data_IF_202419580528
#
_entry.id   IF_202419580528
#
_cell.length_a   1.000
_cell.length_b   1.000
_cell.length_c   1.000
_cell.angle_alpha   90.00
_cell.angle_beta   90.00
_cell.angle_gamma   90.00
#
_symmetry.space_group_name_H-M   'P 1'
#
loop_
_entity.id
_entity.type
_entity.pdbx_description
1 polymer ?
#
# COMPACT_ATOMS: atom_id res chain seq x y z
N UNK A 1 11.22 15.08 1.17
CA UNK A 1 9.73 15.07 1.04
C UNK A 1 8.93 16.08 1.25
N UNK A 2 8.32 16.63 0.37
CA UNK A 2 7.42 17.91 0.79
C UNK A 2 5.87 17.43 1.19
N UNK A 3 5.94 17.78 2.76
CA UNK A 3 4.81 17.40 3.41
C UNK A 3 3.47 17.81 2.95
N UNK A 4 2.66 16.93 3.09
CA UNK A 4 1.25 16.51 2.45
C UNK A 4 0.76 17.90 3.53
N UNK A 5 -0.16 18.45 2.67
CA UNK A 5 -0.50 19.90 3.50
C UNK A 5 -1.92 18.94 4.82
N UNK A 6 -1.65 19.17 6.02
CA UNK A 6 -2.60 18.85 6.87
C UNK A 6 -4.00 18.50 6.85
N UNK A 7 -4.53 19.38 5.99
CA UNK A 7 -5.80 19.91 5.39
C UNK A 7 -6.38 19.43 4.28
N UNK A 8 -5.31 18.62 3.76
CA UNK A 8 -5.54 18.15 2.49
C UNK A 8 -6.27 17.13 2.64
N UNK A 9 -7.13 16.72 1.23
CA UNK A 9 -8.31 15.61 1.50
C UNK A 9 -8.22 14.29 1.10
N UNK A 10 -6.54 14.13 0.64
CA UNK A 10 -6.00 13.10 0.70
C UNK A 10 -6.16 12.19 1.62
N UNK A 11 -5.45 12.86 3.17
CA UNK A 11 -5.38 12.31 4.55
C UNK A 11 -6.79 11.82 4.73
N UNK A 12 -7.69 12.30 4.39
CA UNK A 12 -9.20 12.11 4.78
C UNK A 12 -9.94 10.75 3.65
N UNK A 13 -9.21 10.95 2.71
CA UNK A 13 -9.48 9.63 2.15
C UNK A 13 -8.65 8.42 2.59
N UNK A 14 -7.57 8.46 2.56
CA UNK A 14 -6.63 7.38 3.17
C UNK A 14 -7.46 6.74 4.13
N UNK A 15 -7.72 7.85 5.53
CA UNK A 15 -8.28 7.33 6.64
C UNK A 15 -9.09 6.82 6.47
N UNK A 16 -10.13 6.55 5.38
CA UNK A 16 -11.60 6.62 5.01
C UNK A 16 -11.53 5.17 5.03
N UNK A 17 -10.66 4.98 3.67
CA UNK A 17 -10.06 3.26 3.22
C UNK A 17 -9.36 2.69 4.22
N UNK A 18 -8.44 2.97 5.14
CA UNK A 18 -7.85 2.46 6.42
C UNK A 18 -8.27 1.89 7.61
N UNK A 19 -9.70 2.90 7.38
CA UNK A 19 -10.80 1.77 8.40
C UNK A 19 -11.69 0.85 7.86
N UNK A 20 -12.15 0.39 6.61
CA UNK A 20 -12.50 -0.94 6.16
C UNK A 20 -11.64 -2.13 6.45
N UNK A 21 -12.49 -3.30 7.27
CA UNK A 21 -12.19 -4.11 7.72
C UNK A 21 -11.22 -4.63 7.12
N UNK A 22 -10.90 -5.15 5.84
CA UNK A 22 -9.72 -6.04 5.47
C UNK A 22 -8.34 -4.68 5.64
N UNK A 23 -8.25 -3.33 4.93
CA UNK A 23 -7.46 -2.62 4.92
C UNK A 23 -6.98 -2.44 6.20
N UNK A 24 -8.02 -2.30 7.69
CA UNK A 24 -7.49 -2.10 8.84
C UNK A 24 -6.94 -3.63 9.48
N UNK A 25 -7.11 -4.70 8.99
CA UNK A 25 -6.74 -5.71 9.50
C UNK A 25 -4.90 -5.85 8.83
N UNK A 26 -5.03 -5.70 7.61
CA UNK A 26 -3.82 -5.73 7.11
C UNK A 26 -2.89 -4.45 7.50
N UNK A 27 -3.23 -3.47 7.85
CA UNK A 27 -2.19 -2.15 8.88
C UNK A 27 -2.08 -2.42 9.96
N UNK A 28 -2.69 -3.19 10.55
CA UNK A 28 -2.81 -3.55 11.93
C UNK A 28 -2.02 -4.65 12.03
N UNK A 29 -1.90 -5.87 11.46
CA UNK A 29 -1.16 -7.23 11.25
C UNK A 29 0.65 -6.41 11.07
N UNK A 30 0.62 -5.42 10.16
CA UNK A 30 1.83 -4.43 9.90
C UNK A 30 2.46 -4.09 11.01
N UNK A 31 2.04 -3.37 11.65
CA UNK A 31 2.28 -2.05 12.45
C UNK A 31 2.50 -3.28 13.96
N UNK A 32 2.05 -4.48 13.91
CA UNK A 32 2.43 -5.56 15.16
C UNK A 32 3.45 -6.11 14.67
N UNK A 33 4.23 -6.47 13.54
CA UNK A 33 5.02 -6.90 12.59
C UNK A 33 6.36 -6.08 12.50
N UNK A 34 6.04 -5.29 11.63
CA UNK A 34 7.25 -4.28 11.69
C UNK A 34 6.72 -2.70 11.09
N UNK A 35 6.88 -1.90 12.59
CA UNK A 35 6.11 -0.52 12.90
C UNK A 35 6.99 0.30 11.42
N UNK A 36 7.84 0.34 10.79
CA UNK A 36 8.46 1.27 10.00
C UNK A 36 7.47 0.82 8.38
N UNK A 37 7.24 -0.45 8.23
CA UNK A 37 6.58 -1.35 7.20
C UNK A 37 4.81 -0.33 7.16
N UNK A 38 4.51 -0.21 8.72
CA UNK A 38 3.01 0.29 8.75
C UNK A 38 3.62 1.94 8.17
N UNK A 39 4.07 2.58 8.52
CA UNK A 39 4.18 4.27 8.44
C UNK A 39 4.44 4.50 7.26
N UNK A 40 5.32 3.17 6.59
CA UNK A 40 5.64 3.57 5.01
C UNK A 40 4.63 3.57 4.06
N UNK A 41 3.68 2.77 4.58
CA UNK A 41 2.79 2.14 4.11
C UNK A 41 1.41 3.43 3.87
N UNK A 42 1.14 4.06 5.23
CA UNK A 42 0.37 4.94 5.75
C UNK A 42 1.07 6.10 4.73
N UNK A 43 2.13 6.45 4.99
CA UNK A 43 2.72 7.60 4.36
C UNK A 43 2.42 7.69 2.59
N UNK A 44 2.91 6.19 1.87
CA UNK A 44 2.59 6.04 0.67
C UNK A 44 1.53 6.38 0.43
N UNK A 45 0.90 5.34 1.00
CA UNK A 45 -1.14 5.76 0.68
C UNK A 45 -1.44 7.23 0.28
N UNK A 46 -1.30 7.99 1.65
CA UNK A 46 -1.71 9.65 1.71
C UNK A 46 -0.86 9.97 0.36
N UNK A 47 0.60 10.25 0.22
CA UNK A 47 1.27 10.43 -0.79
C UNK A 47 0.63 10.30 -2.54
N UNK A 48 0.09 9.08 -2.76
CA UNK A 48 -0.13 8.82 -3.76
C UNK A 48 -1.51 9.01 -3.86
N UNK A 49 -2.65 8.88 -2.79
CA UNK A 49 -4.12 10.52 -3.25
C UNK A 49 -3.41 11.30 -3.38
N UNK A 50 -2.53 12.17 -2.63
CA UNK A 50 -2.43 13.45 -3.04
C UNK A 50 -2.01 13.68 -4.21
N UNK A 51 -0.75 12.91 -5.19
CA UNK A 51 -0.37 13.22 -6.12
C UNK A 51 -1.91 12.84 -7.11
N UNK A 52 -2.79 12.28 -7.00
CA UNK A 52 -4.04 12.08 -7.65
C UNK A 52 -4.75 12.63 -7.50
N UNK A 53 -4.82 13.62 -6.56
CA UNK A 53 -5.62 14.57 -6.66
C UNK A 53 -5.45 16.22 -7.68
N UNK A 54 -3.46 16.17 -7.13
CA UNK A 54 -3.31 17.39 -8.14
C UNK A 54 -3.47 17.14 -9.74
N UNK A 55 -2.96 15.72 -10.02
CA UNK A 55 -3.75 15.02 -10.79
C UNK A 55 -4.71 15.36 -11.64
N UNK A 56 -6.07 15.55 -10.83
CA UNK A 56 -7.21 15.38 -11.19
C UNK A 56 -7.49 14.24 -11.59
N UNK A 57 -7.04 13.15 -11.35
CA UNK A 57 -7.35 11.36 -11.09
C UNK A 57 -9.41 11.33 -10.56
N UNK A 58 -10.00 10.55 -11.76
CA UNK A 58 -11.24 10.79 -10.67
C UNK A 58 -11.34 9.61 -9.31
N UNK A 59 -12.25 10.17 -8.39
CA UNK A 59 -12.35 9.63 -7.74
C UNK A 59 -12.40 8.20 -7.29
N UNK A 60 -13.20 7.25 -8.27
CA UNK A 60 -12.57 6.37 -7.80
C UNK A 60 -11.55 5.31 -7.80
N UNK A 61 -10.39 6.27 -8.62
CA UNK A 61 -9.22 5.42 -8.72
C UNK A 61 -8.11 6.63 -7.62
N UNK A 62 -8.54 7.46 -6.94
CA UNK A 62 -8.25 8.21 -5.39
C UNK A 62 -8.06 7.12 -4.60
N UNK A 63 -9.58 5.87 -4.08
CA UNK A 63 -9.46 5.38 -3.77
C UNK A 63 -8.63 3.94 -3.95
N UNK A 64 -8.48 3.69 -4.90
CA UNK A 64 -7.33 2.57 -5.60
C UNK A 64 -6.25 3.22 -5.06
N UNK A 65 -5.21 4.24 -5.30
CA UNK A 65 -4.62 4.65 -4.98
C UNK A 65 -4.16 4.49 -3.15
N UNK A 66 -5.38 4.67 -2.49
CA UNK A 66 -5.23 4.80 -1.29
C UNK A 66 -4.94 3.08 -0.78
N UNK A 67 -5.87 2.10 -1.59
CA UNK A 67 -5.45 1.09 -0.84
C UNK A 67 -4.28 -0.08 -1.51
N UNK A 68 -4.36 0.72 -2.55
CA UNK A 68 -2.58 0.37 -3.21
C UNK A 68 -1.41 0.89 -2.31
N UNK A 69 -1.00 1.95 -1.89
CA UNK A 69 -0.31 2.81 -0.94
C UNK A 69 -0.72 1.73 0.25
N UNK A 70 -1.90 1.27 0.71
CA UNK A 70 -1.80 0.70 2.10
C UNK A 70 -1.80 -0.52 2.30
N UNK A 71 -1.28 -1.15 1.17
CA UNK A 71 -1.87 -2.64 0.94
C UNK A 71 -0.20 -2.91 0.01
N UNK A 72 0.40 -2.33 -0.53
CA UNK A 72 1.80 -2.38 -1.58
C UNK A 72 2.92 -3.95 -0.83
N UNK A 73 3.16 -3.49 0.22
CA UNK A 73 4.02 -3.92 1.48
C UNK A 73 3.53 -5.10 2.34
N UNK A 74 2.31 -5.78 1.99
CA UNK A 74 1.73 -6.63 3.24
C UNK A 74 2.26 -7.97 2.83
N UNK A 75 2.93 -8.16 1.92
CA UNK A 75 3.75 -9.33 1.95
C UNK A 75 4.82 -9.06 2.55
N UNK A 76 5.60 -8.21 2.82
CA UNK A 76 6.93 -8.10 4.30
C UNK A 76 6.27 -8.96 5.37
N UNK A 77 5.09 -8.90 5.92
CA UNK A 77 4.45 -10.12 7.16
C UNK A 77 4.42 -11.71 7.14
N UNK A 78 5.45 -11.67 5.45
CA UNK A 78 5.67 -12.81 5.56
C UNK A 78 7.44 -13.15 4.94
N UNK A 79 8.20 -12.01 5.55
CA UNK A 79 9.56 -11.90 6.05
C UNK A 79 9.69 -12.04 7.38
N UNK A 80 11.05 -12.21 7.59
CA UNK A 80 11.40 -12.36 9.11
C UNK A 80 11.44 -11.15 9.62
N UNK A 81 11.03 -11.03 11.20
CA UNK A 81 11.78 -9.62 11.82
C UNK A 81 12.93 -9.36 11.59
N UNK A 82 13.71 -10.14 11.91
CA UNK A 82 15.24 -9.52 11.68
C UNK A 82 15.77 -9.23 10.78
N UNK A 83 15.26 -9.84 9.36
CA UNK A 83 15.78 -9.58 8.02
C UNK A 83 15.04 -7.63 8.07
N UNK A 84 14.05 -7.52 8.64
CA UNK A 84 13.24 -5.78 8.29
C UNK A 84 14.12 -5.37 9.01
N UNK A 85 14.39 -5.29 10.51
CA UNK A 85 15.26 -4.78 11.13
C UNK A 85 16.71 -4.83 11.02
N UNK A 86 17.43 -5.94 10.29
CA UNK A 86 18.35 -5.89 10.16
C UNK A 86 19.24 -4.43 9.84
N UNK A 87 19.99 -3.62 10.75
CA UNK A 87 20.96 -2.63 11.19
C UNK A 87 21.65 -2.60 9.76
N UNK A 88 22.01 -1.53 9.36
CA UNK A 88 23.23 -1.32 8.07
C UNK A 88 22.66 -1.74 6.71
N UNK A 89 23.29 -1.86 5.90
CA UNK A 89 22.95 -2.68 4.27
C UNK A 89 22.46 -3.78 4.53
N UNK A 90 21.19 -4.28 3.58
CA UNK A 90 21.35 -5.23 3.31
C UNK A 90 21.89 -6.42 2.35
N UNK A 91 22.97 -7.07 2.55
CA UNK A 91 23.52 -7.91 1.66
C UNK A 91 22.89 -8.42 0.59
N UNK A 92 23.49 -9.43 -0.61
CA UNK A 92 23.01 -9.72 -1.70
C UNK A 92 21.42 -10.67 -1.22
N UNK A 93 21.82 -11.42 -0.19
CA UNK A 93 21.31 -12.69 -0.22
C UNK A 93 20.28 -11.92 0.57
N UNK A 94 19.72 -11.31 1.83
CA UNK A 94 19.19 -10.55 2.56
C UNK A 94 17.78 -9.64 0.98
N UNK A 95 18.61 -9.04 0.60
CA UNK A 95 17.94 -8.76 -0.39
C UNK A 95 17.32 -9.40 -1.80
N UNK A 96 18.15 -10.75 -1.81
CA UNK A 96 17.21 -11.52 -2.80
C UNK A 96 15.66 -12.15 -2.03
N UNK A 97 16.50 -12.25 -0.70
CA UNK A 97 14.59 -12.75 0.13
C UNK A 97 13.89 -11.68 0.50
N UNK A 98 14.02 -10.33 0.62
CA UNK A 98 13.38 -8.84 0.56
C UNK A 98 12.70 -8.56 -0.44
N UNK A 99 13.12 -8.67 -1.84
CA UNK A 99 12.40 -8.82 -3.02
C UNK A 99 11.24 -9.94 -3.76
N UNK A 100 11.20 -10.77 -2.78
CA UNK A 100 9.78 -11.37 -2.65
C UNK A 100 8.50 -10.77 -1.81
N UNK A 101 8.45 -9.98 -1.28
CA UNK A 101 7.20 -9.28 -0.69
C UNK A 101 6.05 -9.10 -1.34
N UNK A 102 6.83 -8.75 -3.02
CA UNK A 102 5.35 -8.37 -3.99
C UNK A 102 4.85 -9.35 -4.08
N UNK A 103 5.22 -10.89 -4.28
CA UNK A 103 4.99 -12.01 -4.65
C UNK A 103 4.30 -12.85 -3.77
N UNK A 104 4.56 -12.57 -2.38
CA UNK A 104 3.71 -13.00 -1.35
C UNK A 104 2.63 -12.01 -0.61
N UNK A 105 2.78 -10.35 -1.14
CA UNK A 105 1.60 -9.67 -1.06
C UNK A 105 0.44 -9.73 -1.82
N UNK A 106 0.92 -10.76 -3.23
CA UNK A 106 0.04 -11.23 -4.15
C UNK A 106 -0.91 -12.09 -3.92
N UNK A 107 -0.06 -13.17 -3.09
CA UNK A 107 -0.62 -14.17 -2.87
C UNK A 107 -1.80 -14.17 -1.94
N UNK A 108 -1.29 -13.60 -0.62
CA UNK A 108 -1.93 -13.61 0.56
C UNK A 108 -3.05 -12.34 0.12
N UNK A 109 -3.41 -11.83 -0.75
CA UNK A 109 -4.03 -10.84 -1.29
C UNK A 109 -5.29 -11.20 -2.33
N UNK A 110 -4.36 -12.20 -3.27
CA UNK A 110 -5.63 -12.75 -4.04
C UNK A 110 -6.14 -14.45 -3.93
N UNK A 111 -5.36 -14.46 -2.87
CA UNK A 111 -6.29 -16.77 -2.26
C UNK A 111 -6.54 -16.32 -1.15
N UNK A 112 -6.61 -15.31 0.04
CA UNK A 112 -7.39 -15.46 1.12
C UNK A 112 -8.19 -14.26 0.96
N UNK A 113 -8.74 -13.57 0.32
CA UNK A 113 -9.67 -12.18 0.34
C UNK A 113 -10.37 -11.70 -0.53
N UNK A 114 -11.41 -12.68 -0.96
CA UNK A 114 -12.64 -12.45 -1.85
C UNK A 114 -13.48 -11.12 -2.25
N UNK A 115 -13.27 -10.08 -1.03
CA UNK A 115 -13.43 -9.00 -0.83
C UNK A 115 -12.86 -7.88 -2.04
N UNK A 116 -11.39 -8.40 -2.52
CA UNK A 116 -10.11 -7.67 -2.85
C UNK A 116 -10.71 -7.90 -4.41
N UNK A 117 -11.74 -8.96 -5.18
CA UNK A 117 -12.03 -8.67 -6.24
C UNK A 117 -12.89 -7.42 -7.08
N UNK A 118 -13.64 -7.38 -5.65
CA UNK A 118 -14.36 -5.52 -6.17
C UNK A 118 -13.34 -4.43 -6.73
N UNK A 119 -12.01 -4.65 -5.12
CA UNK A 119 -11.13 -3.82 -5.67
C UNK A 119 -9.86 -4.05 -6.97
N UNK A 120 -9.56 -5.02 -7.33
CA UNK A 120 -9.12 -5.41 -8.54
C UNK A 120 -9.71 -5.50 -9.91
N UNK A 121 -10.91 -5.54 -9.90
CA UNK A 121 -11.62 -5.58 -11.13
C UNK A 121 -11.85 -3.82 -11.64
N UNK A 122 -10.96 -3.05 -11.66
CA UNK A 122 -11.05 -1.65 -12.40
C UNK A 122 -10.86 -1.92 -13.72
N UNK A 123 -11.49 -1.35 -14.33
CA UNK A 123 -11.30 -1.08 -16.25
C UNK A 123 -9.80 -0.47 -16.40
N UNK A 124 -8.83 -1.08 -16.06
CA UNK A 124 -7.38 -0.61 -15.99
C UNK A 124 -7.10 -0.38 -17.63
N UNK A 125 -7.76 -0.72 -18.66
CA UNK A 125 -7.62 -0.17 -20.38
C UNK A 125 -8.25 1.18 -20.00
N UNK A 126 -9.02 1.93 -19.12
CA UNK A 126 -9.86 2.96 -19.08
C UNK A 126 -8.85 3.94 -18.18
N UNK A 127 -8.20 3.63 -17.62
CA UNK A 127 -7.35 3.96 -16.76
C UNK A 127 -5.74 4.57 -17.36
N UNK A 128 -5.30 3.47 -18.09
CA UNK A 128 -3.72 3.63 -18.93
C UNK A 128 -4.49 4.60 -19.96
N UNK A 129 -5.51 4.36 -20.88
CA UNK A 129 -5.82 5.62 -21.84
C UNK A 129 -5.80 7.26 -21.64
N UNK A 130 -6.12 7.37 -19.96
CA UNK A 130 -6.00 8.93 -19.58
C UNK A 130 -4.48 9.50 -19.03
N UNK A 131 -3.26 8.57 -18.91
CA UNK A 131 -1.97 9.03 -18.42
C UNK A 131 -1.07 9.05 -19.73
N UNK A 132 -1.80 8.37 -20.94
CA UNK A 132 -0.87 8.48 -22.37
C UNK A 132 -1.29 9.85 -23.16
#
# INVERSE_FOLDING_TARGET
>A
MLPVPHDHPAAAMFRAVSREPLVRNYLGRLFLHHHDTYQHSSRVGILSVYLGCVNRVPEDHLRLLAYAGALHDVGKLHLPAVLLNKPGELNEEDMAQLRHHPRFGFLELSFFDPELWGIMNINWTGILARIS
#
